data_IF_624727859436
#
_entry.id   IF_624727859436
#
_cell.length_a   1.000
_cell.length_b   1.000
_cell.length_c   1.000
_cell.angle_alpha   90.00
_cell.angle_beta   90.00
_cell.angle_gamma   90.00
#
_symmetry.space_group_name_H-M   'P 1'
#
loop_
_entity.id
_entity.type
_entity.pdbx_description
1 polymer ?
#
# COMPACT_ATOMS: atom_id res chain seq x y z
N UNK A 1 -29.99 -10.81 13.40
CA UNK A 1 -29.02 -9.88 13.27
C UNK A 1 -28.50 -11.01 11.63
N UNK A 2 -27.62 -10.05 10.52
CA UNK A 2 -27.50 -10.93 9.60
C UNK A 2 -26.51 -11.87 9.35
N UNK A 3 -25.58 -12.01 10.87
CA UNK A 3 -24.60 -12.30 11.45
C UNK A 3 -25.08 -13.94 12.05
N UNK A 4 -25.91 -14.19 12.44
CA UNK A 4 -26.56 -15.04 12.98
C UNK A 4 -27.21 -16.26 12.47
N UNK A 5 -27.72 -16.60 11.17
CA UNK A 5 -27.52 -17.32 10.51
C UNK A 5 -26.74 -17.93 9.21
N UNK A 6 -25.55 -17.43 8.76
CA UNK A 6 -24.22 -17.79 8.45
C UNK A 6 -23.08 -17.92 8.66
N UNK A 7 -22.56 -18.74 8.93
CA UNK A 7 -21.02 -20.00 9.42
C UNK A 7 -20.05 -18.17 9.15
N UNK A 8 -18.90 -18.79 10.76
CA UNK A 8 -17.97 -17.35 10.38
C UNK A 8 -17.28 -17.89 9.21
N UNK A 9 -16.77 -18.99 9.27
CA UNK A 9 -16.27 -18.69 7.57
C UNK A 9 -16.55 -18.59 6.32
N UNK A 10 -17.69 -18.41 6.53
CA UNK A 10 -19.02 -18.30 5.33
C UNK A 10 -18.34 -16.42 5.02
N UNK A 11 -18.43 -15.77 6.13
CA UNK A 11 -18.44 -14.41 6.18
C UNK A 11 -16.86 -13.85 6.27
N UNK A 12 -16.30 -15.03 6.91
CA UNK A 12 -14.60 -14.71 6.33
C UNK A 12 -14.23 -14.42 4.49
N UNK A 13 -14.81 -15.96 4.19
CA UNK A 13 -14.79 -15.78 2.89
C UNK A 13 -14.89 -14.95 1.66
N UNK A 14 -16.49 -14.09 2.01
CA UNK A 14 -17.04 -13.21 1.48
C UNK A 14 -15.99 -11.66 1.72
N UNK A 15 -15.97 -11.70 2.69
CA UNK A 15 -14.64 -10.23 3.09
C UNK A 15 -13.27 -10.26 2.25
N UNK A 16 -12.81 -11.86 2.53
CA UNK A 16 -11.61 -11.87 2.06
C UNK A 16 -10.82 -10.88 0.54
N UNK A 17 -12.29 -11.25 -0.42
CA UNK A 17 -11.54 -10.66 -1.60
C UNK A 17 -11.59 -9.72 -1.68
N UNK A 18 -11.80 -8.32 -0.76
CA UNK A 18 -11.86 -7.40 -0.71
C UNK A 18 -10.46 -7.18 -0.49
N UNK A 19 -10.56 -7.45 1.43
CA UNK A 19 -8.60 -7.30 1.57
C UNK A 19 -8.02 -7.88 0.92
N UNK A 20 -7.93 -8.85 0.09
CA UNK A 20 -6.91 -9.33 -0.39
C UNK A 20 -6.16 -8.24 -1.42
N UNK A 21 -7.48 -7.91 -2.38
CA UNK A 21 -7.22 -6.40 -3.23
C UNK A 21 -6.71 -5.78 -2.46
N UNK A 22 -6.65 -5.18 -1.45
CA UNK A 22 -6.19 -3.64 -1.27
C UNK A 22 -4.96 -4.16 -0.77
N UNK A 23 -4.56 -5.22 0.00
CA UNK A 23 -3.24 -5.66 0.81
C UNK A 23 -2.78 -5.91 -0.45
N UNK A 24 -2.68 -6.65 -1.32
CA UNK A 24 -1.74 -6.91 -2.51
C UNK A 24 -1.55 -5.88 -3.41
N UNK A 25 -2.63 -5.26 -4.19
CA UNK A 25 -2.28 -4.17 -5.05
C UNK A 25 -1.57 -2.80 -3.53
N UNK A 26 -2.12 -2.78 -2.92
CA UNK A 26 -0.99 -1.67 -1.69
C UNK A 26 0.08 -2.13 -1.39
N UNK A 27 0.33 -3.35 -0.91
CA UNK A 27 1.48 -4.22 -1.06
C UNK A 27 2.41 -3.32 -2.19
N UNK A 28 2.03 -4.39 -3.30
CA UNK A 28 3.03 -4.24 -5.06
C UNK A 28 3.38 -2.60 -4.97
N UNK A 29 2.32 -1.88 -4.89
CA UNK A 29 2.03 -0.38 -5.17
C UNK A 29 3.87 0.40 -4.48
N UNK A 30 3.56 -0.32 -3.33
CA UNK A 30 4.44 0.55 -2.26
C UNK A 30 5.75 -0.07 -2.72
N UNK A 31 6.17 -1.34 -2.74
CA UNK A 31 6.85 -1.86 -2.99
C UNK A 31 7.96 -1.46 -4.09
N UNK A 32 6.93 -1.46 -5.15
CA UNK A 32 7.24 -1.32 -6.56
C UNK A 32 7.94 0.50 -7.15
N UNK A 33 7.41 1.07 -6.01
CA UNK A 33 7.08 2.81 -6.19
C UNK A 33 8.70 3.37 -5.05
N UNK A 34 8.26 2.83 -4.21
CA UNK A 34 8.80 3.20 -2.45
C UNK A 34 10.80 2.59 -2.56
N UNK A 35 10.96 1.78 -2.91
CA UNK A 35 12.02 1.00 -3.46
C UNK A 35 13.28 1.56 -4.33
N UNK A 36 12.68 1.66 -5.35
CA UNK A 36 13.16 2.84 -6.50
C UNK A 36 14.13 4.23 -5.89
N UNK A 37 12.21 4.96 -5.58
CA UNK A 37 12.92 6.15 -4.95
C UNK A 37 13.59 6.22 -4.20
N UNK A 38 13.29 5.16 -2.40
CA UNK A 38 14.30 5.72 -1.73
C UNK A 38 16.01 4.96 -2.18
N UNK A 39 16.13 4.39 -3.26
CA UNK A 39 17.80 4.45 -3.54
C UNK A 39 18.54 5.46 -4.36
N UNK A 40 17.11 6.03 -5.41
CA UNK A 40 17.57 7.18 -5.91
C UNK A 40 17.91 8.54 -4.88
N UNK A 41 17.12 8.50 -3.91
CA UNK A 41 17.13 9.53 -2.83
C UNK A 41 18.64 9.26 -2.03
N UNK A 42 18.64 8.21 -1.84
CA UNK A 42 20.10 7.62 -0.96
C UNK A 42 21.50 8.17 -1.91
N UNK A 43 21.41 7.62 -3.40
CA UNK A 43 22.58 8.00 -4.27
C UNK A 43 23.02 9.55 -4.20
N UNK A 44 21.80 10.49 -4.46
CA UNK A 44 21.30 11.84 -4.37
C UNK A 44 21.49 12.80 -3.36
N UNK A 45 21.72 12.03 -2.26
CA UNK A 45 21.31 12.45 -1.06
C UNK A 45 21.70 14.22 -0.80
N UNK A 46 20.69 14.95 -0.11
CA UNK A 46 21.37 16.50 0.15
C UNK A 46 21.01 17.15 -1.07
N UNK A 47 20.78 16.65 -2.98
CA UNK A 47 20.31 17.41 -4.07
C UNK A 47 19.04 18.25 -3.46
N UNK A 48 18.51 18.87 -4.76
CA UNK A 48 17.29 19.66 -4.59
C UNK A 48 16.50 18.14 -4.82
N UNK A 49 16.19 17.26 -5.41
CA UNK A 49 15.67 16.53 -5.35
C UNK A 49 15.07 15.37 -4.58
N UNK A 50 16.28 15.14 -3.80
CA UNK A 50 15.85 14.78 -1.94
C UNK A 50 15.13 15.80 -1.31
N UNK A 51 15.20 17.03 -1.18
CA UNK A 51 14.84 17.84 -0.30
C UNK A 51 13.54 17.67 -0.41
N UNK A 52 13.31 18.05 -2.25
CA UNK A 52 11.95 18.28 -2.24
C UNK A 52 10.85 17.00 -2.38
N UNK A 53 11.34 15.74 -2.55
CA UNK A 53 10.56 14.77 -2.25
C UNK A 53 10.88 14.23 -1.14
N UNK A 54 11.62 14.84 -0.29
CA UNK A 54 11.57 14.30 0.96
C UNK A 54 9.86 14.99 1.49
N UNK A 55 10.34 16.69 1.36
CA UNK A 55 9.00 17.48 1.48
C UNK A 55 7.72 16.65 1.24
N UNK A 56 7.67 16.73 -0.18
CA UNK A 56 6.21 15.76 -0.77
C UNK A 56 6.32 14.93 0.15
N UNK A 57 6.90 13.83 -0.01
CA UNK A 57 6.55 12.55 1.03
C UNK A 57 6.37 12.86 2.80
N UNK A 58 6.41 13.51 3.44
CA UNK A 58 6.44 14.27 4.46
C UNK A 58 4.93 14.61 4.83
N UNK A 59 4.50 15.60 3.90
CA UNK A 59 3.12 16.03 3.59
C UNK A 59 2.14 15.07 3.75
N UNK A 60 2.53 14.27 2.40
CA UNK A 60 1.60 13.17 2.22
C UNK A 60 1.33 11.99 3.55
N UNK A 61 2.36 12.13 4.28
CA UNK A 61 2.45 11.08 4.85
C UNK A 61 1.48 11.92 6.61
N UNK A 62 1.74 13.22 6.68
CA UNK A 62 0.81 13.83 7.88
C UNK A 62 -0.83 14.25 7.80
N UNK A 63 -0.70 13.38 6.20
CA UNK A 63 -2.95 13.21 5.97
C UNK A 63 -3.00 11.96 6.46
N UNK A 64 -4.06 11.59 7.48
CA UNK A 64 -4.70 10.62 7.81
C UNK A 64 -5.22 9.91 6.48
N UNK A 65 -5.17 8.63 6.00
CA UNK A 65 -5.19 7.97 5.33
C UNK A 65 -6.96 7.95 4.70
N UNK A 66 -7.50 7.78 5.97
CA UNK A 66 -9.10 8.18 5.52
C UNK A 66 -9.50 9.29 5.02
N UNK A 67 -8.42 10.79 5.74
CA UNK A 67 -8.97 11.79 5.14
C UNK A 67 -8.43 12.14 3.89
N UNK A 68 -7.19 11.53 3.11
CA UNK A 68 -6.92 11.38 1.84
C UNK A 68 -8.06 10.38 0.83
N UNK A 69 -8.57 9.91 1.55
CA UNK A 69 -9.72 9.02 1.04
C UNK A 69 -10.87 9.85 0.66
N UNK A 70 -11.08 10.63 1.72
CA UNK A 70 -12.44 11.90 1.57
C UNK A 70 -12.04 12.66 0.12
N UNK A 71 -10.58 13.51 0.64
CA UNK A 71 -10.19 13.90 -0.72
C UNK A 71 -10.15 13.56 -2.40
N UNK A 72 -10.02 12.07 -2.04
CA UNK A 72 -9.78 11.50 -3.36
C UNK A 72 -11.52 11.26 -3.89
N UNK A 73 -12.10 11.06 -2.90
CA UNK A 73 -13.36 10.86 -3.14
C UNK A 73 -14.42 11.99 -3.96
N UNK A 74 -14.20 13.04 -2.94
CA UNK A 74 -14.58 14.54 -3.66
C UNK A 74 -13.92 15.37 -5.08
N UNK A 75 -12.73 14.83 -4.85
CA UNK A 75 -12.41 15.40 -6.42
C UNK A 75 -12.52 14.36 -7.48
N UNK A 76 -12.92 13.38 -7.26
CA UNK A 76 -12.68 12.16 -8.26
C UNK A 76 -13.23 11.59 -8.33
N UNK A 77 -14.52 10.94 -7.47
CA UNK A 77 -15.59 10.01 -7.55
C UNK A 77 -16.84 10.45 -6.93
N UNK A 78 -17.23 11.99 -6.50
CA UNK A 78 -18.37 13.13 -5.54
C UNK A 78 -18.92 13.40 -6.59
N UNK A 79 -18.40 13.36 -7.94
CA UNK A 79 -19.30 14.54 -8.99
C UNK A 79 -19.54 15.87 -8.58
N UNK A 80 -18.42 16.15 -7.89
CA UNK A 80 -18.29 17.91 -7.20
C UNK A 80 -17.36 18.21 -7.87
N UNK A 81 -16.35 17.42 -8.37
CA UNK A 81 -15.05 18.46 -9.33
C UNK A 81 -15.02 17.60 -10.22
N UNK A 82 -14.81 16.39 -9.95
CA UNK A 82 -14.10 15.58 -11.50
C UNK A 82 -15.24 14.00 -10.87
N UNK A 83 -15.48 13.82 -11.87
CA UNK A 83 -16.38 12.04 -11.79
C UNK A 83 -15.63 11.31 -12.97
N UNK A 84 -14.52 10.77 -12.19
CA UNK A 84 -13.67 10.07 -13.14
C UNK A 84 -13.71 8.78 -12.47
N UNK A 85 -14.08 8.21 -11.39
CA UNK A 85 -13.68 6.89 -10.83
C UNK A 85 -15.30 6.73 -10.12
N UNK A 86 -15.74 5.26 -9.87
CA UNK A 86 -16.79 4.90 -9.22
C UNK A 86 -16.47 5.22 -7.67
N UNK A 87 -17.40 5.43 -6.65
CA UNK A 87 -17.54 5.42 -5.58
C UNK A 87 -17.56 4.52 -4.98
N UNK A 88 -18.11 2.97 -5.43
CA UNK A 88 -18.58 1.97 -4.87
C UNK A 88 -17.98 0.65 -4.91
N UNK A 89 -17.67 0.11 -4.55
CA UNK A 89 -17.79 -1.07 -4.63
C UNK A 89 -16.37 -2.01 -5.45
N UNK A 90 -16.19 -3.04 -5.49
CA UNK A 90 -14.97 -3.52 -6.69
C UNK A 90 -15.32 -3.85 -7.88
N UNK A 91 -16.09 -3.63 -8.32
CA UNK A 91 -16.49 -3.86 -9.99
C UNK A 91 -18.00 -3.19 -10.12
N UNK A 92 -18.46 -2.81 -11.23
CA UNK A 92 -19.83 -2.52 -11.48
C UNK A 92 -20.83 -4.06 -11.31
N UNK A 93 -21.74 -3.27 -11.00
CA UNK A 93 -23.24 -4.35 -11.39
C UNK A 93 -23.37 -5.18 -12.29
N UNK A 94 -22.46 -4.75 -13.47
CA UNK A 94 -23.28 -5.86 -14.97
C UNK A 94 -21.67 -6.28 -14.91
N UNK A 95 -20.85 -6.46 -14.39
CA UNK A 95 -19.33 -7.05 -13.94
C UNK A 95 -19.40 -8.54 -14.91
N UNK A 96 -20.64 -9.25 -14.49
CA UNK A 96 -20.73 -10.24 -14.77
C UNK A 96 -21.03 -10.75 -16.05
N UNK A 97 -21.56 -9.70 -16.89
CA UNK A 97 -21.62 -9.68 -18.58
C UNK A 97 -20.85 -9.18 -19.21
N UNK A 98 -19.80 -8.22 -18.58
CA UNK A 98 -18.85 -8.22 -19.60
C UNK A 98 -17.92 -8.92 -20.12
N UNK A 99 -17.41 -8.29 -21.28
CA UNK A 99 -15.80 -9.55 -21.90
C UNK A 99 -14.81 -9.06 -20.83
N UNK A 100 -14.09 -10.37 -20.86
CA UNK A 100 -12.48 -10.82 -19.67
C UNK A 100 -12.16 -9.21 -19.86
N UNK A 101 -11.45 -8.36 -20.92
CA UNK A 101 -10.64 -7.65 -21.18
C UNK A 101 -11.36 -6.07 -20.56
N UNK A 102 -12.46 -6.27 -20.73
CA UNK A 102 -13.73 -4.72 -19.74
C UNK A 102 -13.30 -5.50 -18.12
N UNK A 103 -13.64 -6.71 -18.22
CA UNK A 103 -13.55 -7.21 -16.50
C UNK A 103 -11.82 -6.29 -15.37
N UNK A 104 -11.26 -6.78 -16.29
CA UNK A 104 -9.92 -6.23 -16.11
C UNK A 104 -9.58 -4.60 -15.96
N UNK A 105 -10.38 -4.26 -16.77
CA UNK A 105 -10.64 -2.32 -16.82
C UNK A 105 -11.06 -2.16 -15.95
N UNK A 106 -12.67 -2.68 -15.52
CA UNK A 106 -13.50 -2.39 -14.49
C UNK A 106 -13.43 -2.26 -12.85
N UNK A 107 -12.32 -3.43 -12.91
CA UNK A 107 -12.09 -4.11 -11.43
C UNK A 107 -11.10 -2.74 -11.37
N UNK A 108 -9.88 -2.99 -12.24
CA UNK A 108 -8.28 -1.33 -12.14
C UNK A 108 -9.24 -0.12 -12.06
N UNK A 109 -10.36 0.39 -12.28
CA UNK A 109 -11.17 1.07 -12.42
C UNK A 109 -11.67 1.48 -10.68
N UNK A 110 -12.56 0.76 -10.47
CA UNK A 110 -12.88 0.28 -9.26
C UNK A 110 -11.89 0.85 -7.81
N UNK A 111 -10.86 -0.57 -8.37
CA UNK A 111 -9.82 0.05 -7.01
C UNK A 111 -8.84 0.87 -6.89
N UNK A 112 -8.90 1.73 -7.96
CA UNK A 112 -7.77 2.72 -8.19
C UNK A 112 -7.69 3.61 -7.17
N UNK A 113 -9.00 4.27 -6.63
CA UNK A 113 -8.80 5.32 -5.45
C UNK A 113 -8.64 4.61 -4.10
N UNK A 114 -9.68 3.42 -3.64
CA UNK A 114 -9.26 2.60 -2.89
C UNK A 114 -8.01 2.46 -2.14
N UNK A 115 -7.10 1.90 -3.42
CA UNK A 115 -5.86 1.79 -3.24
C UNK A 115 -4.75 2.63 -2.94
N UNK A 116 -4.97 3.77 -3.92
CA UNK A 116 -4.19 4.58 -3.47
C UNK A 116 -4.21 5.98 -1.93
N UNK A 117 -5.75 5.33 -1.30
CA UNK A 117 -5.80 5.96 -0.08
C UNK A 117 -5.12 5.11 0.83
N UNK A 118 -4.81 3.62 0.42
CA UNK A 118 -3.88 2.82 1.40
C UNK A 118 -2.74 2.77 1.41
N UNK A 119 -1.98 3.31 0.21
CA UNK A 119 -0.85 3.51 0.04
C UNK A 119 0.02 4.52 0.74
N UNK A 120 -0.63 5.48 0.49
CA UNK A 120 0.03 6.68 1.23
C UNK A 120 0.90 6.86 2.56
N UNK A 121 0.31 6.14 3.84
CA UNK A 121 1.14 5.69 4.74
C UNK A 121 2.44 5.05 4.65
N UNK A 122 1.83 3.75 3.88
CA UNK A 122 3.38 3.01 3.51
C UNK A 122 4.00 3.08 2.97
N UNK A 123 3.58 3.84 1.72
CA UNK A 123 4.79 4.61 0.73
C UNK A 123 5.61 5.39 1.32
N UNK A 124 5.80 6.34 2.42
CA UNK A 124 6.17 7.39 2.54
C UNK A 124 7.19 6.51 3.65
N UNK A 125 7.01 5.91 4.65
CA UNK A 125 7.55 4.71 5.42
C UNK A 125 8.62 3.55 4.90
N UNK A 126 8.43 3.06 3.86
CA UNK A 126 9.42 2.35 3.18
C UNK A 126 10.01 3.12 2.21
N UNK A 127 9.78 4.46 2.03
CA UNK A 127 10.45 5.36 1.00
C UNK A 127 11.74 5.85 1.93
N UNK A 128 11.62 5.99 3.18
CA UNK A 128 12.72 6.55 3.84
C UNK A 128 13.19 5.67 4.75
N UNK A 129 12.80 4.07 4.74
CA UNK A 129 13.52 3.30 5.56
C UNK A 129 14.67 2.78 4.72
N UNK A 130 14.14 2.49 3.12
CA UNK A 130 15.21 2.08 1.70
C UNK A 130 16.02 3.24 1.45
N UNK A 131 15.53 4.32 2.19
CA UNK A 131 17.22 5.82 1.42
C UNK A 131 17.88 5.38 2.86
N UNK A 132 17.55 5.00 4.28
CA UNK A 132 18.21 5.28 5.10
C UNK A 132 19.74 3.49 5.25
N UNK A 133 18.66 2.60 4.55
CA UNK A 133 19.31 1.64 4.97
C UNK A 133 20.13 1.35 3.57
N UNK A 134 20.09 2.15 2.72
CA UNK A 134 21.01 2.74 1.08
C UNK A 134 22.16 3.77 1.56
N UNK A 135 22.04 4.39 2.76
CA UNK A 135 22.88 5.42 3.01
C UNK A 135 23.95 4.81 3.98
N UNK A 136 23.82 4.05 4.97
CA UNK A 136 24.18 3.39 6.07
C UNK A 136 25.30 2.21 5.49
N UNK A 137 25.12 1.72 4.09
CA UNK A 137 25.43 1.03 3.59
C UNK A 137 26.74 1.37 2.59
N UNK A 138 26.32 2.66 2.01
CA UNK A 138 27.02 3.52 1.29
C UNK A 138 28.47 3.66 2.27
N UNK A 139 28.14 4.09 3.12
CA UNK A 139 29.26 4.83 4.28
C UNK A 139 30.21 3.61 4.83
N UNK A 140 30.14 2.40 4.69
CA UNK A 140 30.48 1.56 4.70
C UNK A 140 32.27 1.41 4.83
N UNK A 141 33.33 0.76 5.51
CA UNK A 141 34.87 0.39 5.31
C UNK A 141 34.99 -0.17 3.34
N UNK A 142 34.05 -1.28 3.47
CA UNK A 142 33.95 -2.09 2.36
C UNK A 142 33.52 -1.39 1.10
N UNK A 143 32.81 -0.23 0.88
CA UNK A 143 32.42 0.21 -0.24
C UNK A 143 33.72 1.23 -0.50
N UNK A 144 34.37 1.93 0.79
CA UNK A 144 35.86 2.90 0.62
C UNK A 144 36.76 1.83 -0.61
N UNK A 145 36.72 0.68 0.53
CA UNK A 145 37.85 -0.62 -0.02
C UNK A 145 37.74 -0.91 -1.19
N UNK A 146 36.52 -0.78 -2.05
CA UNK A 146 35.94 -0.95 -3.41
C UNK A 146 36.35 0.15 -4.26
N UNK A 147 35.51 1.24 -3.60
CA UNK A 147 36.76 2.30 -4.54
C UNK A 147 38.15 2.35 -5.06
N UNK A 148 38.70 2.34 -3.98
CA UNK A 148 40.24 2.03 -3.81
C UNK A 148 41.01 1.01 -4.68
N UNK A 149 39.85 -0.02 -4.80
CA UNK A 149 40.53 -0.71 -5.68
C UNK A 149 40.49 -0.76 -7.32
N UNK A 150 39.68 0.10 -7.44
CA UNK A 150 38.87 0.72 -8.84
C UNK A 150 38.06 -0.38 -9.75
N UNK A 151 36.83 -0.61 -8.55
CA UNK A 151 35.51 -1.04 -8.61
C UNK A 151 34.76 0.25 -9.19
N UNK A 152 33.90 0.14 -10.44
CA UNK A 152 32.87 1.05 -10.76
C UNK A 152 32.51 1.12 -10.02
N UNK A 153 31.36 2.77 -9.75
CA UNK A 153 30.21 2.81 -8.90
C UNK A 153 29.13 2.03 -8.97
N UNK A 154 29.02 1.80 -10.21
CA UNK A 154 27.43 0.90 -10.56
C UNK A 154 27.71 -0.51 -10.37
N UNK A 155 28.83 -1.01 -10.20
CA UNK A 155 29.17 -2.39 -9.85
C UNK A 155 28.80 -1.93 -8.22
N UNK A 156 29.62 -0.86 -7.34
CA UNK A 156 29.79 -1.23 -5.53
C UNK A 156 28.12 -0.63 -5.34
N UNK A 157 27.43 -0.13 -6.10
CA UNK A 157 25.93 -0.17 -5.65
C UNK A 157 25.28 -1.04 -5.82
N UNK A 158 25.43 -1.98 -7.44
CA UNK A 158 24.47 -2.94 -7.51
C UNK A 158 24.89 -4.10 -6.49
N UNK A 159 25.88 -4.48 -6.86
CA UNK A 159 26.51 -5.78 -6.47
C UNK A 159 27.01 -5.57 -4.51
N UNK A 160 27.49 -4.70 -4.16
CA UNK A 160 27.89 -4.69 -2.37
C UNK A 160 26.72 -3.76 -1.95
N UNK A 161 26.45 -2.86 -2.38
CA UNK A 161 25.63 -1.93 -1.46
C UNK A 161 24.11 -2.11 -1.57
N UNK A 162 23.21 -2.19 -2.59
CA UNK A 162 21.81 -2.79 -2.89
C UNK A 162 21.82 -4.36 -2.32
N UNK A 163 22.63 -5.38 -2.37
CA UNK A 163 22.43 -7.23 -1.56
C UNK A 163 22.28 -6.79 0.24
N UNK A 164 23.34 -5.88 0.75
CA UNK A 164 23.11 -5.31 2.23
C UNK A 164 22.26 -4.96 2.18
N UNK A 165 21.89 -3.40 1.73
CA UNK A 165 21.06 -2.44 1.96
C UNK A 165 19.36 -3.20 2.25
N UNK A 166 19.30 -4.33 0.76
CA UNK A 166 17.87 -4.80 0.86
C UNK A 166 17.36 -6.15 1.68
N UNK A 167 18.37 -6.19 2.42
CA UNK A 167 18.47 -7.65 3.82
C UNK A 167 17.40 -6.84 4.45
N UNK A 168 17.52 -5.52 5.77
CA UNK A 168 16.53 -4.86 6.32
C UNK A 168 15.19 -4.71 5.50
N UNK A 169 14.94 -4.54 3.90
CA UNK A 169 13.50 -3.97 3.46
C UNK A 169 12.64 -5.70 3.37
N UNK A 170 14.18 -6.75 3.07
CA UNK A 170 13.17 -7.53 2.70
C UNK A 170 12.72 -8.55 3.73
N UNK A 171 13.51 -8.22 5.24
CA UNK A 171 13.34 -9.09 6.16
C UNK A 171 12.30 -8.17 6.88
N UNK A 172 11.33 -7.32 6.52
CA UNK A 172 10.30 -6.34 7.01
C UNK A 172 9.06 -7.08 6.09
N UNK A 173 9.27 -7.59 5.00
CA UNK A 173 8.43 -7.43 4.07
C UNK A 173 7.04 -8.60 4.56
N UNK A 174 7.61 -9.85 4.96
CA UNK A 174 6.30 -10.80 5.49
C UNK A 174 5.60 -10.74 6.49
N UNK A 175 5.93 -9.48 6.95
CA UNK A 175 5.19 -9.18 8.72
C UNK A 175 4.32 -7.85 7.91
N UNK A 176 4.46 -6.71 6.91
CA UNK A 176 4.00 -6.00 6.37
C UNK A 176 2.91 -6.79 5.38
N UNK A 177 3.18 -7.88 4.77
CA UNK A 177 2.49 -8.37 4.00
C UNK A 177 1.06 -8.84 4.17
N UNK A 178 1.46 -9.97 6.03
CA UNK A 178 0.51 -9.96 6.76
C UNK A 178 -0.23 -9.06 7.10
N UNK A 179 0.04 -8.12 7.58
CA UNK A 179 -0.65 -7.10 7.93
C UNK A 179 -1.64 -6.37 7.60
N UNK A 180 -1.36 -6.12 6.18
CA UNK A 180 -1.96 -5.43 5.51
C UNK A 180 -3.08 -6.70 4.47
N UNK A 181 -2.83 -7.88 4.93
CA UNK A 181 -4.38 -9.40 4.43
C UNK A 181 -5.23 -9.16 5.57
N UNK A 182 -4.58 -9.08 6.92
CA UNK A 182 -5.39 -9.64 8.16
C UNK A 182 -6.02 -7.72 9.09
N UNK A 183 -4.95 -6.79 8.61
CA UNK A 183 -5.68 -5.89 9.61
C UNK A 183 -6.72 -4.92 9.07
N UNK A 184 -7.16 -5.28 7.66
CA UNK A 184 -8.08 -4.51 7.05
C UNK A 184 -7.39 -3.45 7.09
N UNK A 185 -8.50 -1.99 6.64
CA UNK A 185 -8.57 -0.79 6.40
C UNK A 185 -10.32 -0.17 6.52
N UNK A 186 -10.64 -0.46 7.80
CA UNK A 186 -11.89 -0.35 8.39
C UNK A 186 -12.14 1.15 7.51
N UNK A 187 -11.56 1.93 7.85
CA UNK A 187 -11.92 3.32 7.36
C UNK A 187 -11.76 3.60 5.98
N UNK A 188 -10.91 2.77 5.63
CA UNK A 188 -11.38 2.69 3.59
C UNK A 188 -12.07 2.13 3.00
N UNK A 189 -12.76 0.64 3.97
CA UNK A 189 -13.52 0.24 3.63
C UNK A 189 -14.97 1.40 3.93
N UNK A 190 -15.20 1.53 4.68
CA UNK A 190 -16.23 2.80 4.96
C UNK A 190 -16.51 3.19 3.86
N UNK A 191 -15.63 4.14 3.44
CA UNK A 191 -15.86 5.42 2.41
C UNK A 191 -15.95 4.61 1.19
N UNK A 192 -15.47 3.60 1.09
CA UNK A 192 -15.44 3.18 -0.58
C UNK A 192 -16.42 1.89 -0.30
N UNK A 193 -17.42 1.78 0.63
CA UNK A 193 -18.43 1.04 0.74
C UNK A 193 -17.85 -0.72 0.43
N UNK A 194 -16.98 -0.94 0.86
CA UNK A 194 -16.36 -2.09 0.66
C UNK A 194 -16.35 -3.11 1.72
N UNK A 195 -16.83 -4.24 1.73
CA UNK A 195 -17.40 -5.12 2.62
C UNK A 195 -16.06 -6.11 2.72
N UNK A 196 -15.17 -5.88 2.95
CA UNK A 196 -13.69 -6.17 3.69
C UNK A 196 -13.31 -7.00 5.30
N UNK A 197 -12.66 -7.20 5.61
CA UNK A 197 -12.11 -7.86 7.01
C UNK A 197 -12.47 -6.83 7.94
N UNK A 198 -11.91 -5.40 7.32
CA UNK A 198 -12.14 -4.69 8.65
C UNK A 198 -13.51 -3.96 8.95
N UNK A 199 -13.94 -3.92 7.99
CA UNK A 199 -15.69 -3.54 8.37
C UNK A 199 -16.28 -4.81 9.06
N UNK A 200 -15.83 -5.96 8.77
CA UNK A 200 -16.42 -7.29 9.26
C UNK A 200 -16.38 -7.57 10.99
N UNK A 201 -14.88 -7.43 11.15
CA UNK A 201 -14.82 -7.29 12.63
C UNK A 201 -15.04 -5.90 13.31
N UNK A 202 -15.17 -4.81 12.85
CA UNK A 202 -16.04 -3.71 13.47
C UNK A 202 -17.26 -3.79 13.44
N UNK A 203 -18.16 -4.73 12.62
CA UNK A 203 -19.35 -5.00 12.72
C UNK A 203 -19.64 -6.11 13.94
N UNK A 204 -18.68 -7.04 14.17
CA UNK A 204 -18.99 -8.17 14.82
C UNK A 204 -18.86 -7.79 16.25
N UNK A 205 -18.15 -7.09 16.43
CA UNK A 205 -17.08 -5.52 17.64
C UNK A 205 -18.92 -5.24 18.37
N UNK A 206 -19.44 -4.19 17.20
CA UNK A 206 -20.48 -3.28 18.10
C UNK A 206 -21.70 -3.62 17.78
N UNK A 207 -21.78 -5.27 17.17
CA UNK A 207 -23.32 -6.31 17.43
C UNK A 207 -22.70 -7.15 18.63
N UNK A 208 -21.68 -7.18 19.32
CA UNK A 208 -21.09 -8.46 20.32
C UNK A 208 -21.36 -9.85 19.77
N UNK A 209 -21.14 -9.92 18.61
CA UNK A 209 -20.58 -11.22 17.84
C UNK A 209 -19.32 -11.95 18.21
N UNK A 210 -19.42 -12.80 19.44
CA UNK A 210 -17.86 -12.94 19.89
C UNK A 210 -17.52 -14.27 18.69
N UNK A 211 -18.44 -15.04 18.07
CA UNK A 211 -17.53 -16.20 17.30
C UNK A 211 -17.11 -15.38 16.43
N UNK A 212 -17.63 -14.24 15.58
CA UNK A 212 -17.23 -13.44 14.58
C UNK A 212 -15.84 -12.64 14.63
N UNK A 213 -15.91 -12.56 16.45
CA UNK A 213 -14.81 -11.59 16.51
C UNK A 213 -13.23 -12.51 16.89
N UNK A 214 -13.65 -13.98 17.32
CA UNK A 214 -12.51 -14.58 17.56
C UNK A 214 -12.09 -15.71 16.59
N UNK A 215 -12.92 -15.79 14.90
CA UNK A 215 -12.67 -16.60 14.29
C UNK A 215 -12.00 -16.61 13.01
#
# INVERSE_FOLDING_TARGET
SLFRSASVLTLIKQSLPVSITLGLWGTLIIYLVSIPLGIRKAVYNGSRFDIWSSTFIIIGYAIPAFLFAVLLIVFFAGGSYFDLFPLRGLVSADFSSLPWYQKITDYLWHITLPVLATVIGGFAALTMLTKNAFLDEIRKQYVVTARAKGVSEKQIMWKHVFRNAMLLVIAGFPATFISMFFTGSLLIEVMFSLNGLGLLGYEATVSRDYPVMFG
#
